data_IF_835720408503
#
_entry.id   IF_835720408503
#
_cell.length_a   1.000
_cell.length_b   1.000
_cell.length_c   1.000
_cell.angle_alpha   90.00
_cell.angle_beta   90.00
_cell.angle_gamma   90.00
#
_symmetry.space_group_name_H-M   'P 1'
#
loop_
_entity.id
_entity.type
_entity.pdbx_description
1 polymer ?
#
# COMPACT_ATOMS: atom_id res chain seq x y z
N UNK A 1 -8.19 21.04 -7.86
CA UNK A 1 -7.28 21.19 -8.23
C UNK A 1 -6.16 22.71 -7.30
N UNK A 2 -5.02 22.78 -6.63
CA UNK A 2 -4.60 23.89 -6.23
C UNK A 2 -3.57 24.00 -6.99
N UNK A 3 -3.57 25.58 -7.76
CA UNK A 3 -2.48 25.76 -8.61
C UNK A 3 -1.89 26.86 -7.82
N UNK A 4 -0.35 26.69 -7.46
CA UNK A 4 0.02 27.64 -7.07
C UNK A 4 0.47 28.98 -7.38
N UNK A 5 0.91 29.91 -6.90
CA UNK A 5 1.32 31.12 -7.22
C UNK A 5 2.51 31.23 -8.61
N UNK A 6 2.49 31.77 -9.59
CA UNK A 6 3.47 32.07 -10.38
C UNK A 6 3.96 33.45 -10.01
N UNK A 7 5.35 32.97 -9.82
CA UNK A 7 6.45 34.22 -9.38
C UNK A 7 6.92 34.49 -10.50
N UNK A 8 7.63 34.40 -11.36
CA UNK A 8 8.11 34.60 -12.70
C UNK A 8 9.72 34.06 -12.56
N UNK A 9 9.90 33.70 -11.47
CA UNK A 9 11.94 33.64 -11.12
C UNK A 9 12.58 32.24 -11.44
N UNK A 10 11.72 31.37 -12.00
CA UNK A 10 11.99 30.49 -12.33
C UNK A 10 12.19 28.98 -11.42
N UNK A 11 11.52 29.34 -9.76
CA UNK A 11 11.07 27.97 -9.23
C UNK A 11 10.16 26.92 -9.93
N UNK A 12 9.49 26.74 -10.90
CA UNK A 12 8.46 25.85 -11.58
C UNK A 12 8.98 25.91 -13.27
N UNK A 13 8.35 25.17 -13.89
CA UNK A 13 8.04 25.42 -15.45
C UNK A 13 7.63 25.76 -15.70
N UNK A 14 7.13 26.87 -16.34
CA UNK A 14 6.09 27.63 -17.16
C UNK A 14 4.84 27.01 -17.68
N UNK A 15 5.14 26.04 -18.44
CA UNK A 15 4.55 25.15 -19.70
C UNK A 15 3.70 24.50 -18.10
N UNK A 16 4.25 23.63 -17.15
CA UNK A 16 3.65 22.48 -16.36
C UNK A 16 2.86 24.00 -15.47
N UNK A 17 2.98 24.79 -15.03
CA UNK A 17 2.15 25.25 -14.31
C UNK A 17 1.25 26.23 -15.04
N UNK A 18 1.47 26.35 -16.17
CA UNK A 18 0.43 27.15 -16.81
C UNK A 18 -0.54 25.86 -17.60
N UNK A 19 -0.25 24.82 -18.19
CA UNK A 19 -0.92 24.13 -18.08
C UNK A 19 -1.74 23.61 -16.60
N UNK A 20 -1.38 23.46 -15.39
CA UNK A 20 -2.38 23.19 -14.35
C UNK A 20 -3.31 25.00 -13.94
N UNK A 21 -2.90 25.61 -14.40
CA UNK A 21 -3.72 26.77 -14.43
C UNK A 21 -4.77 26.45 -15.47
N UNK A 22 -4.79 26.23 -16.54
CA UNK A 22 -5.61 25.82 -17.64
C UNK A 22 -6.71 24.68 -17.17
N UNK A 23 -5.83 23.37 -16.55
CA UNK A 23 -6.93 22.34 -16.35
C UNK A 23 -8.01 22.80 -14.96
N UNK A 24 -6.98 23.97 -14.00
CA UNK A 24 -8.31 24.58 -12.73
C UNK A 24 -9.46 25.45 -13.39
N UNK A 25 -9.02 26.30 -14.28
CA UNK A 25 -9.79 26.96 -14.79
C UNK A 25 -10.61 26.52 -16.26
N UNK A 26 -10.51 25.33 -16.35
CA UNK A 26 -11.34 24.80 -17.48
C UNK A 26 -12.94 24.95 -17.57
N UNK A 27 -13.72 25.00 -16.34
CA UNK A 27 -15.23 25.63 -16.13
C UNK A 27 -15.43 27.53 -16.56
N UNK A 28 -14.45 28.13 -16.92
CA UNK A 28 -14.36 29.52 -17.13
C UNK A 28 -13.51 29.36 -19.08
N UNK A 29 -13.28 28.22 -19.19
CA UNK A 29 -12.26 28.59 -20.63
C UNK A 29 -13.01 28.92 -21.69
N UNK A 30 -12.66 29.66 -22.67
CA UNK A 30 -13.17 30.41 -23.87
C UNK A 30 -13.85 31.54 -23.27
N UNK A 31 -14.12 32.02 -22.24
CA UNK A 31 -14.29 33.52 -21.25
C UNK A 31 -13.04 34.02 -21.51
N UNK A 32 -12.90 35.06 -22.62
CA UNK A 32 -11.41 35.86 -22.14
C UNK A 32 -11.15 36.87 -20.88
N UNK A 33 -12.51 36.72 -20.28
CA UNK A 33 -12.20 38.23 -19.28
C UNK A 33 -11.83 37.67 -18.05
N UNK A 34 -13.37 36.02 -17.82
CA UNK A 34 -12.72 35.26 -16.57
C UNK A 34 -11.29 34.65 -16.59
N UNK A 35 -10.73 34.07 -18.06
CA UNK A 35 -9.02 33.76 -18.07
C UNK A 35 -8.54 34.74 -17.30
N UNK A 36 -8.50 35.75 -18.34
CA UNK A 36 -7.09 36.78 -17.58
C UNK A 36 -7.45 37.45 -16.52
N UNK A 37 -8.38 37.64 -16.05
CA UNK A 37 -9.05 37.57 -13.92
C UNK A 37 -8.21 36.60 -13.42
N UNK A 38 -8.91 35.62 -13.70
CA UNK A 38 -8.11 34.08 -12.86
C UNK A 38 -6.68 34.25 -13.37
N UNK A 39 -5.88 34.31 -14.17
CA UNK A 39 -4.57 34.71 -14.88
C UNK A 39 -3.51 35.10 -13.16
N UNK A 40 -4.23 36.33 -13.28
CA UNK A 40 -3.45 37.82 -12.82
C UNK A 40 -3.50 37.42 -10.97
N UNK A 41 -5.25 36.75 -10.74
CA UNK A 41 -5.37 36.68 -9.26
C UNK A 41 -4.08 34.89 -8.86
N UNK A 42 -3.22 34.65 -10.15
CA UNK A 42 -2.63 32.89 -9.53
C UNK A 42 -1.05 33.73 -9.45
N UNK A 43 -0.74 34.86 -10.08
CA UNK A 43 0.22 35.59 -10.01
C UNK A 43 0.65 35.97 -8.20
N UNK A 44 1.98 35.77 -7.87
CA UNK A 44 2.27 36.33 -6.93
C UNK A 44 2.33 37.59 -6.24
N UNK A 45 1.72 38.36 -5.55
CA UNK A 45 2.11 40.05 -5.15
C UNK A 45 3.28 40.33 -5.02
N UNK A 46 3.72 41.38 -5.60
CA UNK A 46 5.07 41.85 -5.80
C UNK A 46 6.15 41.01 -6.16
N UNK A 47 5.37 39.80 -7.25
CA UNK A 47 6.56 39.62 -8.36
C UNK A 47 6.82 40.09 -9.63
N UNK A 48 7.91 39.28 -10.17
CA UNK A 48 8.04 39.65 -11.28
C UNK A 48 7.01 39.27 -12.51
N UNK A 49 6.06 38.28 -11.98
CA UNK A 49 5.28 38.12 -13.26
C UNK A 49 4.14 38.81 -12.94
N UNK A 50 3.97 39.49 -11.83
CA UNK A 50 2.58 40.27 -11.35
C UNK A 50 3.03 41.79 -12.38
N UNK A 51 4.56 42.79 -12.07
CA UNK A 51 5.40 43.76 -12.72
C UNK A 51 5.03 43.55 -14.22
N UNK A 52 5.03 42.27 -14.67
CA UNK A 52 5.36 41.75 -16.38
C UNK A 52 3.88 41.97 -16.66
N UNK A 53 2.75 41.23 -16.11
CA UNK A 53 1.17 41.55 -15.98
C UNK A 53 0.75 42.77 -16.60
N UNK A 54 0.72 43.54 -15.19
CA UNK A 54 0.20 45.08 -15.03
C UNK A 54 0.77 45.85 -15.81
N UNK A 55 2.36 45.80 -16.71
CA UNK A 55 2.84 46.17 -17.95
C UNK A 55 2.35 45.93 -19.00
N UNK A 56 1.26 45.07 -19.48
CA UNK A 56 0.67 44.39 -20.76
C UNK A 56 -0.29 45.64 -21.45
N UNK A 57 -0.29 45.75 -22.45
CA UNK A 57 -0.97 46.19 -22.89
C UNK A 57 -2.54 46.13 -22.79
N UNK A 58 -3.70 47.03 -22.79
CA UNK A 58 -5.14 47.01 -22.32
C UNK A 58 -5.48 45.60 -23.14
N UNK A 59 -4.79 45.44 -24.65
CA UNK A 59 -5.65 45.19 -25.90
C UNK A 59 -5.07 43.63 -25.44
N UNK A 60 -3.80 43.45 -24.76
CA UNK A 60 -3.59 42.21 -24.49
C UNK A 60 -4.31 41.32 -23.64
N UNK A 61 -4.49 42.11 -22.41
CA UNK A 61 -4.96 41.51 -21.30
C UNK A 61 -6.83 41.69 -21.23
N UNK A 62 -7.11 41.83 -22.50
CA UNK A 62 -8.54 41.70 -22.76
C UNK A 62 -8.86 40.53 -23.88
N UNK A 63 -7.57 39.56 -23.88
CA UNK A 63 -7.42 38.46 -24.66
C UNK A 63 -6.72 37.42 -24.20
N UNK A 64 -7.31 36.21 -23.72
CA UNK A 64 -6.63 35.12 -23.13
C UNK A 64 -5.50 34.50 -24.41
N UNK A 65 -5.97 34.10 -25.24
CA UNK A 65 -5.18 34.05 -26.47
C UNK A 65 -3.68 35.14 -26.36
N UNK A 66 -3.87 36.36 -26.65
CA UNK A 66 -2.76 37.19 -26.96
C UNK A 66 -1.68 37.36 -25.00
N UNK A 67 -2.34 37.24 -24.19
CA UNK A 67 -2.05 36.83 -23.02
C UNK A 67 -0.78 35.53 -22.59
N UNK A 68 -1.41 34.58 -23.37
CA UNK A 68 -0.99 33.21 -23.14
C UNK A 68 0.92 33.87 -24.08
N UNK A 69 0.42 34.04 -24.99
CA UNK A 69 0.99 34.47 -26.21
C UNK A 69 2.68 34.97 -25.50
N UNK A 70 2.04 35.95 -25.03
CA UNK A 70 3.13 37.17 -24.33
C UNK A 70 3.82 36.51 -22.97
N UNK A 71 3.10 35.53 -22.30
CA UNK A 71 3.43 34.88 -21.53
C UNK A 71 4.25 33.45 -21.59
N UNK A 72 4.44 32.93 -22.80
CA UNK A 72 5.33 31.84 -23.80
C UNK A 72 6.30 32.84 -24.34
N UNK A 73 6.76 33.73 -24.12
CA UNK A 73 7.40 34.64 -24.38
C UNK A 73 8.67 35.24 -23.96
N UNK A 74 7.73 35.31 -22.56
CA UNK A 74 8.49 35.69 -21.62
C UNK A 74 8.93 34.83 -20.48
N UNK A 75 8.26 33.57 -20.41
CA UNK A 75 8.78 32.23 -20.24
C UNK A 75 8.18 31.25 -21.01
N UNK A 76 9.46 31.03 -21.52
CA UNK A 76 9.59 29.73 -22.79
C UNK A 76 9.34 28.10 -21.63
N UNK A 77 8.11 27.86 -22.49
CA UNK A 77 8.48 26.44 -21.84
C UNK A 77 9.89 25.82 -21.61
N UNK A 78 10.10 25.36 -20.82
CA UNK A 78 11.50 24.32 -20.71
C UNK A 78 11.17 22.99 -21.87
N UNK A 79 11.76 23.44 -22.51
CA UNK A 79 12.39 22.38 -23.89
C UNK A 79 12.80 21.15 -23.71
N UNK A 80 12.05 20.02 -22.98
CA UNK A 80 12.57 19.10 -22.80
C UNK A 80 13.82 18.54 -23.81
N UNK A 81 14.40 18.57 -23.70
CA UNK A 81 15.13 17.75 -24.67
C UNK A 81 15.18 16.64 -24.47
N UNK A 82 14.90 15.71 -25.74
CA UNK A 82 14.48 14.90 -25.97
C UNK A 82 15.47 14.27 -25.77
N UNK A 83 15.68 12.49 -24.87
CA UNK A 83 17.13 11.80 -24.93
C UNK A 83 16.91 11.01 -26.05
N UNK A 84 18.43 11.62 -26.41
CA UNK A 84 19.06 11.34 -27.78
C UNK A 84 18.44 9.61 -27.92
N UNK A 85 18.91 8.80 -28.71
CA UNK A 85 18.33 7.25 -29.17
C UNK A 85 19.57 6.55 -28.27
N UNK A 86 20.97 7.17 -28.02
CA UNK A 86 21.64 6.74 -27.44
C UNK A 86 21.05 6.30 -25.32
N UNK A 87 21.06 8.29 -24.90
CA UNK A 87 20.25 8.14 -23.80
C UNK A 87 19.52 7.57 -23.34
N UNK A 88 18.12 7.23 -24.15
CA UNK A 88 17.30 5.88 -24.29
C UNK A 88 17.84 4.59 -23.71
N UNK A 89 18.57 4.22 -24.80
CA UNK A 89 19.50 2.94 -24.60
C UNK A 89 20.01 2.33 -22.92
N UNK A 90 20.59 3.58 -22.88
CA UNK A 90 21.17 3.74 -21.63
C UNK A 90 20.72 3.54 -20.46
N UNK A 91 19.48 4.35 -20.45
CA UNK A 91 18.57 4.18 -19.50
C UNK A 91 17.64 2.92 -19.44
N UNK A 92 17.34 2.16 -20.64
CA UNK A 92 16.31 1.06 -20.64
C UNK A 92 17.45 -0.31 -20.07
N UNK A 93 18.62 0.00 -20.26
CA UNK A 93 19.68 -0.96 -19.69
C UNK A 93 20.17 -0.72 -18.49
N UNK A 94 19.86 0.43 -17.79
CA UNK A 94 20.25 0.45 -16.76
C UNK A 94 19.20 0.61 -15.59
N UNK A 95 18.15 0.08 -16.08
CA UNK A 95 16.61 -0.20 -15.11
C UNK A 95 16.90 -1.42 -15.02
N UNK A 96 17.96 -2.50 -14.15
CA UNK A 96 17.63 -3.89 -13.69
C UNK A 96 17.09 -4.10 -12.31
N UNK A 97 16.30 -5.09 -12.46
CA UNK A 97 15.72 -5.64 -11.16
C UNK A 97 16.72 -6.47 -10.61
N UNK A 98 16.67 -6.37 -9.25
CA UNK A 98 17.65 -7.18 -8.36
C UNK A 98 16.75 -8.18 -7.68
N UNK A 99 17.47 -9.57 -7.53
CA UNK A 99 17.01 -10.94 -6.96
C UNK A 99 16.81 -10.33 -5.58
N UNK A 100 17.54 -9.47 -5.03
CA UNK A 100 16.72 -9.21 -3.39
C UNK A 100 15.20 -8.45 -3.47
N UNK A 101 14.76 -8.03 -4.59
CA UNK A 101 13.80 -7.24 -4.52
C UNK A 101 12.55 -7.73 -5.39
N UNK A 102 12.65 -9.45 -5.31
CA UNK A 102 11.79 -9.85 -6.01
C UNK A 102 11.36 -10.59 -4.46
N UNK A 103 9.89 -10.58 -4.61
CA UNK A 103 8.74 -10.86 -3.77
C UNK A 103 8.64 -9.47 -2.39
N UNK A 104 9.24 -8.77 -2.72
CA UNK A 104 9.11 -7.47 -2.20
C UNK A 104 7.52 -6.67 -3.07
N UNK A 105 7.11 -5.74 -1.92
CA UNK A 105 6.02 -4.79 -2.62
C UNK A 105 6.67 -3.40 -2.58
N UNK A 106 5.95 -2.90 -3.44
CA UNK A 106 6.59 -0.94 -3.42
C UNK A 106 5.23 -0.38 -3.62
N UNK A 107 4.99 0.62 -2.67
CA UNK A 107 3.90 1.48 -2.66
C UNK A 107 3.81 2.44 -3.71
N UNK A 108 2.75 2.71 -4.31
CA UNK A 108 3.17 3.59 -5.56
C UNK A 108 2.43 5.27 -4.86
N UNK A 109 3.15 5.85 -5.98
CA UNK A 109 2.29 7.30 -5.02
C UNK A 109 0.76 7.10 -5.04
N UNK A 110 0.47 6.65 -5.59
CA UNK A 110 -1.34 6.15 -5.22
C UNK A 110 -1.88 5.33 -3.92
N UNK A 111 -0.31 4.64 -3.68
CA UNK A 111 -0.66 4.32 -2.25
C UNK A 111 -0.95 2.81 -2.72
N UNK A 112 -1.11 2.21 -3.80
CA UNK A 112 -1.52 0.75 -3.73
C UNK A 112 -0.02 0.06 -3.93
N UNK A 113 0.05 -0.80 -2.89
CA UNK A 113 1.09 -1.73 -2.94
C UNK A 113 1.35 -2.88 -4.73
N UNK A 114 1.98 -1.99 -5.43
CA UNK A 114 2.26 -3.20 -5.91
C UNK A 114 3.32 -4.38 -6.02
N UNK A 115 3.54 -5.47 -6.51
CA UNK A 115 5.01 -6.30 -6.49
C UNK A 115 5.86 -5.61 -7.43
N UNK A 116 6.69 -5.80 -6.72
CA UNK A 116 8.21 -5.00 -7.42
C UNK A 116 8.62 -5.16 -8.72
N UNK A 117 8.44 -6.35 -9.17
CA UNK A 117 9.08 -7.20 -10.34
C UNK A 117 7.56 -6.53 -11.40
N UNK A 118 6.41 -6.38 -10.83
CA UNK A 118 5.51 -6.06 -11.60
C UNK A 118 5.45 -4.18 -11.89
N UNK A 119 5.66 -3.61 -10.75
CA UNK A 119 6.17 -1.85 -11.12
C UNK A 119 7.48 -1.69 -12.25
N UNK A 120 8.25 -3.09 -12.16
CA UNK A 120 9.65 -2.80 -12.69
C UNK A 120 8.74 -2.88 -13.83
N UNK A 121 8.20 -4.50 -14.46
CA UNK A 121 8.25 -4.73 -15.63
C UNK A 121 7.07 -3.46 -16.55
N UNK A 122 6.37 -2.73 -15.78
CA UNK A 122 5.58 -1.72 -16.63
C UNK A 122 6.54 -0.76 -16.68
N UNK A 123 7.25 0.08 -16.35
CA UNK A 123 8.28 0.96 -16.34
C UNK A 123 9.40 0.61 -17.16
N UNK A 124 9.99 -0.59 -17.24
CA UNK A 124 11.17 -0.83 -18.27
C UNK A 124 10.34 -1.68 -19.41
N UNK A 125 8.86 -2.11 -19.80
CA UNK A 125 8.19 -1.74 -21.33
C UNK A 125 8.49 -0.51 -21.39
N UNK A 126 8.04 0.77 -21.02
CA UNK A 126 7.90 2.24 -21.22
C UNK A 126 9.40 2.66 -21.86
N UNK A 127 10.20 2.07 -21.34
CA UNK A 127 11.44 2.16 -21.54
C UNK A 127 11.80 1.78 -23.12
N UNK A 128 11.45 0.27 -22.73
CA UNK A 128 11.89 -0.45 -24.46
C UNK A 128 11.03 0.31 -25.15
N UNK A 129 9.66 0.84 -25.25
CA UNK A 129 9.08 1.45 -26.56
C UNK A 129 9.57 2.84 -26.77
N UNK A 130 10.68 3.28 -25.91
CA UNK A 130 10.87 4.61 -26.21
C UNK A 130 12.43 4.56 -26.94
N UNK A 131 12.98 3.71 -27.32
CA UNK A 131 13.98 3.27 -27.33
C UNK A 131 14.33 3.54 -29.16
N UNK A 132 12.97 2.62 -29.59
CA UNK A 132 12.45 1.96 -31.03
C UNK A 132 13.10 0.68 -31.58
N UNK A 133 13.86 0.16 -30.66
CA UNK A 133 13.98 -1.18 -31.23
C UNK A 133 13.13 -2.14 -31.33
N UNK A 134 13.56 -3.15 -32.39
CA UNK A 134 12.71 -4.18 -32.33
C UNK A 134 12.24 -4.88 -30.99
N UNK A 135 11.21 -6.24 -31.19
CA UNK A 135 10.83 -6.29 -29.84
C UNK A 135 11.45 -7.95 -29.78
N UNK A 136 11.92 -8.54 -30.72
CA UNK A 136 12.84 -9.24 -30.22
C UNK A 136 13.87 -9.15 -29.45
N UNK A 137 14.39 -8.13 -30.03
CA UNK A 137 16.18 -7.74 -29.29
C UNK A 137 15.23 -7.10 -28.00
N UNK A 138 14.56 -6.51 -27.64
CA UNK A 138 14.41 -6.19 -26.46
C UNK A 138 13.80 -7.09 -25.61
N UNK A 139 13.30 -8.37 -26.15
CA UNK A 139 13.42 -10.06 -25.15
C UNK A 139 14.64 -10.24 -24.74
N UNK A 140 15.54 -10.43 -25.85
CA UNK A 140 16.47 -11.22 -26.05
C UNK A 140 17.39 -10.43 -25.10
N UNK A 141 17.87 -9.09 -24.77
CA UNK A 141 18.53 -8.03 -24.06
C UNK A 141 17.90 -8.51 -22.59
N UNK A 142 16.36 -7.95 -22.56
CA UNK A 142 15.91 -8.17 -20.97
C UNK A 142 15.76 -9.20 -20.51
N UNK A 143 16.14 -10.14 -21.57
CA UNK A 143 15.85 -11.64 -20.42
C UNK A 143 17.28 -11.99 -20.07
N UNK A 144 18.53 -11.77 -20.68
CA UNK A 144 19.58 -11.76 -20.48
C UNK A 144 19.85 -11.02 -18.84
N UNK A 145 19.38 -10.21 -18.84
CA UNK A 145 19.17 -8.99 -17.44
C UNK A 145 18.39 -9.26 -15.90
N UNK A 146 17.49 -10.28 -16.76
CA UNK A 146 16.56 -10.84 -15.52
C UNK A 146 17.12 -12.05 -14.47
N UNK A 147 16.50 -11.78 -13.50
CA UNK A 147 17.12 -12.40 -12.03
C UNK A 147 16.64 -13.89 -11.99
N UNK A 148 17.93 -14.78 -11.77
CA UNK A 148 17.59 -15.74 -12.02
C UNK A 148 15.95 -16.78 -11.89
N UNK A 149 15.41 -16.46 -10.90
CA UNK A 149 14.01 -16.80 -10.29
C UNK A 149 13.17 -16.58 -10.94
N UNK A 150 13.11 -15.35 -11.91
CA UNK A 150 12.47 -14.92 -13.07
C UNK A 150 12.35 -15.87 -14.11
N UNK A 151 13.61 -15.83 -14.47
CA UNK A 151 14.12 -16.58 -15.23
C UNK A 151 13.58 -18.09 -16.03
N UNK A 152 13.80 -18.76 -14.71
CA UNK A 152 13.51 -20.28 -14.48
C UNK A 152 11.89 -20.27 -14.02
N UNK A 153 11.06 -19.20 -13.93
CA UNK A 153 9.78 -19.54 -14.30
C UNK A 153 8.85 -19.27 -15.38
N UNK A 154 9.69 -17.85 -15.84
CA UNK A 154 9.50 -18.13 -17.79
C UNK A 154 10.04 -19.08 -18.13
N UNK A 155 10.97 -19.90 -18.37
CA UNK A 155 11.53 -20.72 -18.89
C UNK A 155 10.06 -21.71 -18.85
N UNK A 156 9.56 -22.20 -18.32
CA UNK A 156 8.41 -23.18 -18.03
C UNK A 156 7.17 -22.56 -19.01
N UNK A 157 7.07 -20.94 -19.02
CA UNK A 157 5.93 -20.25 -20.22
C UNK A 157 6.66 -20.55 -21.75
N UNK A 158 5.43 -20.81 -22.81
CA UNK A 158 5.51 -20.03 -24.09
C UNK A 158 6.11 -19.24 -24.31
N UNK A 159 7.22 -19.10 -25.19
CA UNK A 159 8.01 -17.91 -25.43
C UNK A 159 7.25 -17.21 -26.36
N UNK A 160 7.48 -15.76 -25.98
CA UNK A 160 6.28 -14.78 -26.25
C UNK A 160 7.11 -13.55 -27.27
N UNK A 161 6.68 -13.75 -28.62
CA UNK A 161 7.58 -12.99 -29.52
C UNK A 161 7.11 -11.37 -29.51
N UNK A 162 6.53 -10.95 -28.89
CA UNK A 162 6.08 -9.95 -28.86
C UNK A 162 6.58 -9.15 -27.33
N UNK A 163 6.80 -7.69 -27.41
CA UNK A 163 7.29 -7.21 -26.31
C UNK A 163 6.14 -6.89 -25.02
N UNK A 164 5.39 -6.61 -25.81
CA UNK A 164 3.93 -6.27 -24.67
C UNK A 164 3.82 -7.43 -24.24
N UNK A 165 3.33 -8.80 -24.45
CA UNK A 165 2.97 -10.21 -24.42
C UNK A 165 3.83 -10.68 -23.00
N UNK A 166 5.68 -10.41 -23.67
CA UNK A 166 6.75 -10.33 -22.22
C UNK A 166 6.32 -9.97 -21.43
N UNK A 167 6.83 -8.37 -21.18
CA UNK A 167 6.30 -7.74 -20.35
C UNK A 167 5.01 -7.86 -19.36
N UNK A 168 4.01 -8.06 -19.86
CA UNK A 168 2.91 -8.14 -19.15
C UNK A 168 2.95 -9.72 -18.47
N UNK A 169 3.63 -11.02 -19.03
CA UNK A 169 3.71 -12.28 -18.81
C UNK A 169 4.99 -12.05 -17.39
N UNK A 170 5.95 -11.07 -17.13
CA UNK A 170 6.42 -10.96 -16.25
C UNK A 170 5.64 -10.29 -15.31
N UNK A 171 4.77 -9.28 -15.29
CA UNK A 171 4.04 -8.25 -14.54
C UNK A 171 3.23 -9.17 -13.89
N UNK A 172 2.87 -10.14 -14.33
CA UNK A 172 1.48 -11.44 -13.94
C UNK A 172 1.86 -12.57 -13.32
N UNK A 173 3.25 -12.50 -12.98
CA UNK A 173 3.75 -13.72 -11.68
C UNK A 173 3.49 -13.17 -10.67
N UNK A 174 2.82 -14.34 -9.92
CA UNK A 174 1.96 -14.13 -8.61
C UNK A 174 3.32 -14.68 -7.83
N UNK A 175 3.17 -13.39 -6.59
CA UNK A 175 4.52 -13.63 -5.53
C UNK A 175 4.75 -14.84 -5.05
N UNK A 176 3.82 -15.64 -4.77
CA UNK A 176 3.90 -17.42 -4.78
C UNK A 176 4.73 -18.03 -5.73
N UNK A 177 4.74 -17.70 -7.22
CA UNK A 177 5.53 -18.34 -7.62
C UNK A 177 6.85 -18.27 -7.54
N UNK A 178 7.18 -16.71 -7.43
CA UNK A 178 8.62 -16.36 -7.06
C UNK A 178 9.21 -16.77 -5.84
N UNK A 179 8.41 -17.30 -4.77
CA UNK A 179 8.35 -18.48 -3.63
C UNK A 179 8.49 -19.10 -3.91
N UNK A 180 8.14 -19.90 -4.01
CA UNK A 180 8.26 -21.48 -5.08
C UNK A 180 9.61 -21.84 -5.59
N UNK A 181 9.66 -20.86 -6.64
CA UNK A 181 10.64 -21.20 -7.35
C UNK A 181 12.10 -20.78 -6.54
N UNK A 182 12.20 -20.04 -5.81
CA UNK A 182 13.81 -19.60 -5.01
C UNK A 182 13.65 -20.53 -3.82
N UNK A 183 12.61 -21.29 -3.49
CA UNK A 183 12.44 -22.06 -2.39
C UNK A 183 13.10 -23.70 -3.28
N UNK A 184 13.30 -23.82 -4.85
CA UNK A 184 13.59 -24.56 -5.53
C UNK A 184 15.22 -24.47 -5.73
N UNK A 185 15.33 -23.25 -6.11
CA UNK A 185 16.60 -23.38 -6.14
C UNK A 185 17.61 -23.25 -5.10
N UNK A 186 17.17 -22.76 -3.72
CA UNK A 186 17.46 -22.90 -2.23
C UNK A 186 18.10 -24.69 -2.29
N UNK A 187 17.26 -25.11 -2.49
CA UNK A 187 17.11 -26.80 -2.44
C UNK A 187 17.98 -27.53 -3.45
N UNK A 188 17.96 -26.90 -4.10
CA UNK A 188 19.03 -27.60 -5.14
C UNK A 188 20.58 -26.83 -4.61
N UNK A 189 20.65 -25.55 -4.61
CA UNK A 189 22.44 -25.03 -4.25
C UNK A 189 22.41 -25.80 -2.71
N UNK A 190 21.74 -26.41 -2.22
CA UNK A 190 21.76 -27.07 -0.75
C UNK A 190 22.50 -28.54 -1.50
N UNK A 191 21.63 -29.21 -2.36
CA UNK A 191 21.82 -30.72 -2.98
C UNK A 191 23.24 -30.66 -3.45
N UNK A 192 24.19 -29.76 -4.47
CA UNK A 192 25.45 -29.15 -5.00
C UNK A 192 26.09 -29.51 -3.59
N UNK A 193 26.01 -28.35 -2.67
CA UNK A 193 26.82 -28.04 -1.55
C UNK A 193 27.14 -29.74 -1.07
N UNK A 194 26.26 -30.43 -0.85
CA UNK A 194 26.24 -31.73 -0.09
C UNK A 194 26.23 -33.05 -1.19
N UNK A 195 26.87 -32.10 -1.98
CA UNK A 195 27.66 -33.34 -3.52
C UNK A 195 28.86 -32.85 -3.92
N UNK A 196 28.76 -31.90 -3.88
CA UNK A 196 30.65 -30.97 -3.79
C UNK A 196 31.78 -31.46 -2.25
N UNK A 197 30.63 -31.78 -1.10
CA UNK A 197 31.32 -32.15 0.06
C UNK A 197 31.84 -33.69 -0.14
N UNK A 198 30.76 -34.70 -0.44
CA UNK A 198 30.96 -35.78 -0.75
C UNK A 198 31.83 -36.27 -1.62
N UNK A 199 31.74 -35.23 -3.03
CA UNK A 199 33.18 -35.89 -3.67
C UNK A 199 34.29 -35.61 -2.91
N UNK A 200 34.59 -34.27 -2.54
CA UNK A 200 35.73 -33.87 -1.87
C UNK A 200 36.63 -35.12 -0.70
N UNK A 201 35.31 -35.63 -0.20
CA UNK A 201 35.32 -36.43 0.72
C UNK A 201 36.12 -37.72 0.10
N UNK A 202 35.30 -38.06 -0.75
CA UNK A 202 36.14 -39.31 -1.58
C UNK A 202 37.58 -39.43 -2.03
N UNK A 203 37.83 -37.75 -2.86
CA UNK A 203 39.03 -37.76 -3.30
C UNK A 203 39.84 -37.67 -2.58
N UNK A 204 39.73 -37.11 -0.99
CA UNK A 204 40.42 -37.24 0.16
C UNK A 204 40.80 -38.40 0.42
N UNK A 205 39.54 -39.49 0.78
CA UNK A 205 39.94 -40.68 0.91
C UNK A 205 41.03 -41.47 0.05
N UNK A 206 40.76 -41.07 -1.39
CA UNK A 206 41.81 -41.98 -2.16
C UNK A 206 42.92 -41.55 -2.02
N UNK A 207 43.24 -40.45 -1.86
CA UNK A 207 44.62 -39.99 -1.40
C UNK A 207 44.78 -40.47 -0.21
N UNK A 208 44.56 -41.11 0.51
CA UNK A 208 45.09 -41.41 2.06
C UNK A 208 44.75 -42.90 2.46
N UNK A 209 44.68 -43.21 1.16
CA UNK A 209 44.61 -45.15 0.83
C UNK A 209 46.08 -45.69 0.64
N UNK A 210 46.95 -46.54 1.49
CA UNK A 210 47.92 -47.07 1.28
C UNK A 210 48.20 -47.30 0.17
N UNK A 211 49.11 -47.47 -0.69
CA UNK A 211 49.46 -48.37 -1.56
C UNK A 211 50.14 -49.36 -0.99
N UNK A 212 48.66 -50.62 -1.08
CA UNK A 212 48.91 -51.80 -0.49
C UNK A 212 49.53 -52.32 -2.09
N UNK A 213 50.34 -52.88 -2.19
CA UNK A 213 50.98 -53.62 -3.16
C UNK A 213 49.91 -54.71 -3.59
N UNK A 214 49.46 -54.79 -5.37
CA UNK A 214 48.60 -56.08 -5.25
C UNK A 214 49.07 -57.03 -5.53
N UNK A 215 49.30 -57.92 -4.39
CA UNK A 215 49.68 -59.51 -4.64
C UNK A 215 48.36 -60.18 -5.37
N UNK A 216 48.54 -60.05 -6.83
CA UNK A 216 47.15 -61.14 -7.48
C UNK A 216 47.68 -62.10 -8.10
N UNK A 217 47.89 -62.75 -7.66
CA UNK A 217 48.46 -64.10 -7.55
C UNK A 217 48.39 -65.50 -6.42
N UNK A 218 47.86 -65.37 -5.40
CA UNK A 218 47.36 -66.65 -4.99
C UNK A 218 45.77 -66.44 -4.31
N UNK A 219 44.86 -67.02 -4.88
CA UNK A 219 43.49 -67.62 -4.30
C UNK A 219 42.74 -68.18 -5.09
N UNK A 220 43.01 -69.67 -5.21
CA UNK A 220 42.29 -70.61 -5.36
C UNK A 220 40.97 -70.67 -5.54
N UNK A 221 40.01 -71.23 -5.80
CA UNK A 221 38.41 -71.49 -5.62
C UNK A 221 37.79 -72.55 -5.13
N UNK A 222 37.05 -72.14 -3.91
CA UNK A 222 36.28 -73.23 -2.99
C UNK A 222 35.03 -73.66 -3.72
N UNK A 223 34.58 -75.05 -3.54
CA UNK A 223 33.70 -75.57 -4.25
C UNK A 223 32.32 -75.16 -3.32
N UNK A 224 31.20 -75.00 -4.24
CA UNK A 224 30.15 -75.52 -4.09
C UNK A 224 29.30 -76.89 -3.24
N UNK A 225 28.62 -76.42 -2.06
CA UNK A 225 27.29 -77.21 -2.00
C UNK A 225 26.41 -76.94 -2.37
N UNK A 226 25.37 -77.53 -2.82
CA UNK A 226 24.31 -77.15 -2.92
C UNK A 226 22.96 -77.32 -2.33
N UNK A 227 21.77 -77.09 -2.48
CA UNK A 227 20.29 -77.36 -2.25
C UNK A 227 19.85 -77.90 -0.64
N UNK A 228 18.73 -77.46 0.12
CA UNK A 228 17.22 -77.25 -0.21
C UNK A 228 16.15 -76.42 0.24
N UNK A 229 15.73 -76.18 -0.75
CA UNK A 229 14.16 -76.08 -0.12
C UNK A 229 13.25 -76.94 -0.12
N UNK A 230 12.13 -77.32 0.50
CA UNK A 230 10.88 -76.57 0.70
C UNK A 230 10.09 -76.55 1.93
N UNK A 231 9.12 -75.57 1.95
CA UNK A 231 7.52 -75.32 2.97
C UNK A 231 7.35 -74.55 3.32
N UNK A 232 6.78 -73.49 3.40
CA UNK A 232 4.74 -73.75 2.95
C UNK A 232 4.52 -73.75 4.57
N UNK A 233 3.83 -73.04 5.24
CA UNK A 233 2.73 -72.92 5.45
C UNK A 233 2.57 -71.52 6.75
N UNK A 234 1.80 -70.39 6.50
CA UNK A 234 0.79 -69.39 7.75
C UNK A 234 0.03 -70.20 8.56
N UNK A 235 -0.30 -70.05 9.50
CA UNK A 235 -1.13 -68.51 9.86
C UNK A 235 -0.92 -67.47 10.73
N UNK A 236 -1.39 -66.12 10.65
CA UNK A 236 -1.89 -65.31 11.47
C UNK A 236 -2.04 -65.18 13.22
N UNK A 237 -2.07 -64.06 13.55
CA UNK A 237 -1.29 -63.38 14.56
C UNK A 237 -1.84 -63.61 16.06
N UNK A 238 -0.63 -63.71 16.94
CA UNK A 238 -1.47 -63.72 18.52
C UNK A 238 -1.44 -62.39 19.58
N UNK A 239 -2.38 -61.83 19.68
CA UNK A 239 -2.49 -60.93 20.68
C UNK A 239 -2.46 -61.61 21.84
N UNK A 240 -2.18 -60.47 22.93
CA UNK A 240 -1.99 -60.68 24.38
C UNK A 240 -0.99 -59.96 25.25
N UNK A 241 -0.61 -59.74 26.08
CA UNK A 241 -2.47 -58.90 26.99
C UNK A 241 -1.94 -57.69 27.73
N UNK A 242 -2.86 -57.55 28.61
CA UNK A 242 -2.89 -56.26 29.47
C UNK A 242 -2.19 -56.61 30.48
N UNK A 243 -1.49 -55.63 31.24
CA UNK A 243 -0.78 -55.39 32.48
C UNK A 243 -1.48 -54.61 33.51
N UNK A 244 -2.53 -55.17 34.41
CA UNK A 244 -3.24 -54.15 35.38
C UNK A 244 -2.62 -53.58 36.89
N UNK A 245 -3.56 -52.52 37.01
CA UNK A 245 -3.21 -51.81 38.30
C UNK A 245 -2.08 -51.79 39.44
N UNK A 246 -1.33 -50.87 39.88
CA UNK A 246 -1.40 -50.92 41.25
C UNK A 246 -1.19 -49.71 41.48
N UNK A 247 -1.76 -49.31 43.35
CA UNK A 247 -2.13 -48.24 43.44
C UNK A 247 -1.15 -47.28 44.28
N UNK A 248 -1.55 -45.91 44.24
CA UNK A 248 -1.07 -45.06 45.83
C UNK A 248 -0.18 -45.51 47.18
N UNK A 249 0.47 -44.68 48.03
CA UNK A 249 -0.12 -43.60 48.41
C UNK A 249 0.35 -42.20 48.91
N UNK A 250 -0.63 -41.36 48.93
CA UNK A 250 0.29 -40.58 49.21
C UNK A 250 -0.32 -39.97 51.05
N UNK A 251 0.58 -39.64 52.08
CA UNK A 251 -0.49 -38.78 52.90
C UNK A 251 -0.21 -37.09 53.08
N UNK A 252 -1.19 -36.70 52.89
CA UNK A 252 -2.06 -35.75 54.46
C UNK A 252 -1.02 -35.00 54.61
N UNK A 253 -1.08 -33.52 55.21
CA UNK A 253 -3.03 -32.69 55.18
C UNK A 253 -2.81 -31.28 56.14
N UNK A 254 -3.57 -30.73 56.17
CA UNK A 254 -3.95 -29.89 57.09
C UNK A 254 -3.93 -28.26 56.35
N UNK A 255 -4.60 -27.32 55.78
CA UNK A 255 -5.97 -27.06 56.20
C UNK A 255 -6.27 -26.35 57.26
N UNK A 256 -7.50 -25.46 57.76
CA UNK A 256 -7.76 -23.91 56.78
C UNK A 256 -8.00 -22.85 58.10
N UNK A 257 -8.61 -21.75 57.50
CA UNK A 257 -9.59 -20.68 58.25
C UNK A 257 -8.03 -19.28 58.00
N UNK A 258 -8.44 -18.24 57.40
CA UNK A 258 -9.24 -17.29 58.05
C UNK A 258 -9.54 -16.41 57.22
N UNK A 259 -10.52 -15.36 56.45
CA UNK A 259 -11.41 -13.54 56.58
C UNK A 259 -11.72 -13.58 57.96
N UNK A 260 -12.12 -12.42 58.16
CA UNK A 260 -11.52 -10.90 57.34
C UNK A 260 -11.58 -10.20 58.98
N UNK A 261 -10.43 -9.21 58.06
CA UNK A 261 -10.79 -7.88 59.25
C UNK A 261 -10.21 -6.69 58.53
N UNK A 262 -11.22 -6.08 58.24
CA UNK A 262 -11.40 -4.13 58.52
C UNK A 262 -10.99 -3.91 59.79
N UNK A 263 -10.02 -3.09 60.17
CA UNK A 263 -10.26 -1.55 60.07
C UNK A 263 -9.42 -0.60 60.06
N UNK A 264 -9.78 0.63 59.20
CA UNK A 264 -9.70 1.57 59.74
C UNK A 264 -9.90 3.18 59.25
N UNK A 265 -10.84 4.19 59.44
CA UNK A 265 -11.52 4.95 58.75
C UNK A 265 -10.44 6.04 59.58
N UNK A 266 -9.92 7.20 59.07
CA UNK A 266 -10.09 8.60 59.73
C UNK A 266 -9.26 9.65 59.08
N UNK A 267 -9.52 10.97 58.89
CA UNK A 267 -10.72 11.95 59.22
C UNK A 267 -10.68 13.13 58.08
N UNK A 268 -11.80 13.53 58.30
CA UNK A 268 -12.10 14.75 57.26
C UNK A 268 -11.33 15.79 57.53
N UNK A 269 -10.29 17.22 57.10
CA UNK A 269 -10.40 18.27 57.27
C UNK A 269 -10.69 19.06 56.12
N UNK A 270 -11.89 19.71 55.92
CA UNK A 270 -12.11 20.93 55.32
C UNK A 270 -11.23 22.31 55.60
N UNK A 271 -10.42 22.68 54.82
CA UNK A 271 -10.07 24.05 55.02
C UNK A 271 -9.92 24.81 53.44
N UNK A 272 -11.17 25.39 53.37
CA UNK A 272 -10.95 26.79 52.35
C UNK A 272 -9.59 27.44 51.61
N UNK A 273 -9.25 27.68 50.25
CA UNK A 273 -8.91 29.09 49.83
C UNK A 273 -7.92 28.22 48.42
N UNK A 274 -8.48 28.92 47.35
CA UNK A 274 -7.85 29.57 46.05
C UNK A 274 -6.77 29.09 45.60
N UNK A 275 -6.50 28.16 45.22
CA UNK A 275 -5.62 28.44 43.85
C UNK A 275 -6.20 27.41 42.44
N UNK A 276 -6.10 27.86 41.32
CA UNK A 276 -6.88 27.35 39.93
C UNK A 276 -5.67 26.25 39.80
N UNK A 277 -5.92 25.05 40.34
CA UNK A 277 -5.27 23.89 39.78
C UNK A 277 -6.16 23.01 38.37
N UNK A 278 -5.78 23.47 36.97
CA UNK A 278 -6.18 22.99 36.10
C UNK A 278 -6.45 21.52 36.05
N UNK A 279 -7.81 21.04 36.59
CA UNK A 279 -8.32 19.66 36.49
C UNK A 279 -7.18 18.41 35.01
N UNK A 280 -6.88 17.75 35.87
CA UNK A 280 -5.98 17.02 34.86
C UNK A 280 -7.09 16.47 33.69
N UNK A 281 -6.45 15.98 32.25
CA UNK A 281 -7.17 15.60 31.35
C UNK A 281 -8.07 14.35 31.19
N UNK A 282 -9.19 14.39 31.08
CA UNK A 282 -10.13 13.07 31.34
C UNK A 282 -9.59 11.81 30.18
N UNK A 283 -9.46 10.53 30.54
CA UNK A 283 -8.75 9.53 30.03
C UNK A 283 -9.09 9.72 28.58
N UNK A 284 -10.16 10.02 27.85
CA UNK A 284 -10.73 10.12 26.91
C UNK A 284 -10.22 10.89 25.67
N UNK A 285 -8.70 11.75 26.33
CA UNK A 285 -7.84 12.97 25.68
C UNK A 285 -6.84 12.52 25.73
N UNK A 286 -6.40 11.12 26.47
CA UNK A 286 -5.22 10.47 26.47
C UNK A 286 -5.09 9.64 25.16
N UNK A 287 -6.46 8.76 24.53
CA UNK A 287 -6.00 8.36 24.03
C UNK A 287 -6.48 8.65 22.53
N UNK A 288 -6.45 10.07 22.33
CA UNK A 288 -6.23 11.22 21.04
C UNK A 288 -5.01 11.86 20.93
N UNK A 289 -3.94 12.01 21.80
CA UNK A 289 -2.30 11.86 21.70
C UNK A 289 -1.67 10.94 21.11
N UNK A 290 -0.66 11.79 20.14
CA UNK A 290 0.90 10.71 19.41
C UNK A 290 1.11 10.85 20.93
N UNK A 291 1.97 9.03 20.95
CA UNK A 291 2.44 8.48 21.96
C UNK A 291 3.76 9.44 21.36
N UNK A 292 4.20 9.90 22.95
CA UNK A 292 5.36 10.28 23.66
C UNK A 292 5.40 11.79 22.69
N UNK A 293 4.38 12.72 22.52
CA UNK A 293 4.18 14.52 22.22
C UNK A 293 2.87 14.27 22.34
N UNK A 294 2.84 15.97 23.11
CA UNK A 294 1.72 16.94 23.36
C UNK A 294 0.21 16.93 22.19
N UNK A 295 0.76 16.50 21.27
CA UNK A 295 -0.22 16.73 19.61
C UNK A 295 -1.17 15.93 20.07
N UNK A 296 -2.36 16.64 19.93
CA UNK A 296 -3.91 16.11 19.54
C UNK A 296 -3.94 15.96 18.12
N UNK A 297 -4.97 14.57 18.46
CA UNK A 297 -5.29 14.29 16.82
C UNK A 297 -6.89 14.55 16.78
N UNK A 298 -7.60 14.97 18.07
CA UNK A 298 -8.64 15.33 17.59
C UNK A 298 -9.68 14.05 18.65
N UNK A 299 -11.12 14.75 18.76
CA UNK A 299 -12.21 15.24 17.84
C UNK A 299 -12.13 16.76 18.14
N UNK A 300 -11.99 17.45 17.68
CA UNK A 300 -11.60 19.49 17.74
C UNK A 300 -13.51 19.67 17.36
N UNK A 301 -14.07 20.44 18.47
CA UNK A 301 -15.20 21.32 18.79
C UNK A 301 -15.13 21.97 17.09
N UNK A 302 -16.26 22.32 16.34
CA UNK A 302 -16.56 23.46 15.15
C UNK A 302 -16.81 24.83 15.19
N UNK A 303 -15.62 25.12 16.38
CA UNK A 303 -16.01 26.93 16.91
C UNK A 303 -14.74 26.85 16.28
N UNK A 304 -14.37 28.33 16.38
CA UNK A 304 -13.09 29.56 15.99
C UNK A 304 -11.86 29.16 17.06
N UNK A 305 -12.60 28.53 18.48
CA UNK A 305 -11.50 27.86 19.41
C UNK A 305 -10.89 26.82 18.96
N UNK A 306 -11.41 25.97 19.03
CA UNK A 306 -11.64 24.36 17.90
C UNK A 306 -10.41 24.68 16.94
N UNK A 307 -11.04 25.34 15.85
CA UNK A 307 -10.19 25.38 15.00
C UNK A 307 -8.75 26.18 15.13
N UNK A 308 -8.24 26.79 16.13
CA UNK A 308 -7.00 27.44 16.76
C UNK A 308 -6.34 26.20 17.32
N UNK A 309 -7.36 25.22 17.90
CA UNK A 309 -6.41 24.36 18.66
C UNK A 309 -5.78 23.33 17.79
N UNK A 310 -6.65 23.32 16.54
CA UNK A 310 -6.48 22.01 15.10
C UNK A 310 -5.24 22.73 14.58
N UNK A 311 -5.39 24.16 14.49
CA UNK A 311 -3.92 24.44 13.80
C UNK A 311 -3.04 24.77 14.35
N UNK A 312 -2.99 24.89 15.83
CA UNK A 312 -1.52 24.61 16.40
C UNK A 312 -1.30 23.17 16.68
N UNK A 313 -1.85 22.45 16.57
CA UNK A 313 -1.67 20.72 16.63
C UNK A 313 -1.00 20.36 14.99
N UNK A 314 -1.30 20.97 13.79
CA UNK A 314 -0.83 20.62 12.70
C UNK A 314 0.00 21.41 12.57
N UNK A 315 0.53 22.66 13.23
CA UNK A 315 2.17 23.08 13.37
C UNK A 315 2.81 22.06 13.93
N UNK A 316 2.65 21.63 15.08
CA UNK A 316 2.95 20.94 15.84
C UNK A 316 3.56 19.72 14.98
N UNK A 317 2.71 18.92 14.75
CA UNK A 317 3.15 18.15 13.85
C UNK A 317 4.57 18.42 12.92
N UNK A 318 3.55 19.37 12.02
CA UNK A 318 4.94 19.52 10.83
C UNK A 318 6.60 19.92 11.54
N UNK A 319 6.46 20.54 12.97
CA UNK A 319 7.48 20.61 13.66
C UNK A 319 8.08 19.41 13.86
N UNK A 320 7.02 18.54 14.19
CA UNK A 320 8.34 17.03 15.07
C UNK A 320 8.59 16.04 13.70
N UNK A 321 7.25 16.09 12.55
CA UNK A 321 7.77 15.55 11.41
C UNK A 321 8.55 15.93 10.26
N UNK A 322 8.61 17.64 9.76
CA UNK A 322 8.95 18.34 8.84
C UNK A 322 8.00 18.73 7.95
N UNK A 323 8.19 19.56 7.49
CA UNK A 323 6.86 20.26 6.38
C UNK A 323 7.03 19.50 5.44
N UNK A 324 7.64 18.70 4.66
CA UNK A 324 7.58 17.73 3.71
C UNK A 324 7.34 16.55 4.44
N UNK A 325 6.99 16.37 5.23
CA UNK A 325 6.78 14.88 5.76
C UNK A 325 5.15 14.60 5.47
N UNK A 326 5.18 13.18 4.76
CA UNK A 326 3.62 12.95 4.70
C UNK A 326 3.46 11.60 5.69
N UNK A 327 2.11 11.54 5.46
CA UNK A 327 1.35 10.36 6.49
C UNK A 327 1.79 9.38 5.59
N UNK A 328 2.62 8.14 6.73
CA UNK A 328 3.36 6.88 5.84
C UNK A 328 2.16 5.45 6.84
N UNK A 329 2.37 6.16 7.93
CA UNK A 329 1.77 4.58 8.70
C UNK A 329 0.93 5.14 10.10
N UNK A 330 0.27 3.96 10.48
CA UNK A 330 -0.70 4.62 11.76
C UNK A 330 -0.16 4.97 12.69
N UNK A 331 1.14 5.18 12.94
CA UNK A 331 2.21 5.82 13.97
C UNK A 331 2.20 6.60 14.18
N UNK A 332 2.22 7.55 13.11
CA UNK A 332 1.79 8.71 12.37
C UNK A 332 0.56 9.89 12.42
N UNK A 333 -0.13 9.54 13.58
CA UNK A 333 -1.67 10.24 12.74
C UNK A 333 -1.31 11.71 12.86
N UNK A 334 -2.22 12.21 12.33
CA UNK A 334 -2.27 13.50 11.78
C UNK A 334 -3.18 14.01 12.71
N UNK A 335 -3.89 15.19 12.88
CA UNK A 335 -5.00 16.29 13.32
C UNK A 335 -5.91 16.08 12.38
N UNK A 336 -6.98 15.59 12.38
CA UNK A 336 -8.02 16.02 11.50
C UNK A 336 -9.08 17.42 12.05
N UNK A 337 -9.56 17.98 10.86
CA UNK A 337 -9.97 18.91 10.33
C UNK A 337 -11.16 19.16 11.68
N UNK A 338 -11.92 20.00 12.27
CA UNK A 338 -13.16 20.38 13.33
C UNK A 338 -14.00 20.22 12.17
N UNK A 339 -15.25 19.74 12.44
CA UNK A 339 -16.70 20.01 11.83
C UNK A 339 -16.71 18.77 10.96
N UNK A 340 -15.77 17.91 10.70
CA UNK A 340 -15.68 16.22 10.06
C UNK A 340 -15.81 15.25 10.41
N UNK A 341 -16.24 14.13 10.03
CA UNK A 341 -16.72 12.51 10.78
C UNK A 341 -15.58 12.82 11.45
N UNK A 342 -15.14 11.89 12.03
CA UNK A 342 -13.81 11.18 12.60
C UNK A 342 -13.33 10.04 11.54
N UNK A 343 -12.09 10.09 11.55
CA UNK A 343 -10.80 8.83 10.58
C UNK A 343 -11.72 7.65 11.17
N UNK A 344 -12.09 7.26 10.32
CA UNK A 344 -12.23 5.58 9.91
C UNK A 344 -13.73 5.63 10.21
N UNK A 345 -14.77 6.28 10.41
CA UNK A 345 -16.33 6.50 10.45
C UNK A 345 -16.15 6.34 9.26
N UNK A 346 -17.54 6.22 8.63
CA UNK A 346 -17.93 6.23 7.19
C UNK A 346 -18.07 8.08 6.00
N UNK A 347 -16.98 8.52 6.18
CA UNK A 347 -16.80 10.03 6.11
C UNK A 347 -15.73 9.93 4.88
N UNK A 348 -16.01 10.54 3.61
CA UNK A 348 -15.77 10.52 2.03
C UNK A 348 -13.55 10.91 3.27
N UNK A 349 -13.27 10.45 2.38
CA UNK A 349 -11.59 10.12 2.66
C UNK A 349 -11.15 12.11 2.23
N UNK A 350 -12.01 12.77 1.32
CA UNK A 350 -11.30 13.78 0.79
C UNK A 350 -12.18 15.17 1.25
N UNK A 351 -13.27 14.63 1.61
CA UNK A 351 -13.75 15.96 2.27
C UNK A 351 -14.44 16.05 4.03
N UNK A 352 -13.96 14.62 4.29
CA UNK A 352 -14.23 14.69 5.35
C UNK A 352 -15.89 14.63 5.85
N UNK A 353 -16.75 14.72 5.26
CA UNK A 353 -18.62 14.72 5.13
C UNK A 353 -18.62 12.73 4.81
N UNK A 354 -19.69 13.00 5.70
CA UNK A 354 -20.66 11.55 5.75
C UNK A 354 -21.59 11.68 4.50
N UNK A 355 -22.05 10.21 4.15
CA UNK A 355 -23.11 10.27 2.68
C UNK A 355 -22.80 10.29 1.68
N UNK A 356 -21.67 9.99 1.61
CA UNK A 356 -20.84 9.73 0.29
C UNK A 356 -19.22 8.86 0.38
N UNK A 357 -18.66 8.23 -0.86
CA UNK A 357 -17.56 8.02 -0.94
C UNK A 357 -16.81 8.68 -2.15
N UNK A 358 -15.41 8.81 -1.76
CA UNK A 358 -14.61 9.42 -3.06
C UNK A 358 -14.97 8.94 -4.12
N UNK A 359 -15.22 7.34 -4.22
CA UNK A 359 -15.34 6.70 -5.37
C UNK A 359 -16.70 7.15 -6.49
N UNK A 360 -17.51 7.64 -5.85
CA UNK A 360 -18.81 7.96 -6.29
C UNK A 360 -18.61 9.40 -6.85
N UNK A 361 -17.29 9.83 -7.21
CA UNK A 361 -17.16 10.72 -8.60
C UNK A 361 -17.53 12.19 -8.11
N UNK A 362 -18.59 12.37 -6.87
CA UNK A 362 -19.38 13.40 -6.45
C UNK A 362 -19.38 13.82 -5.10
N UNK A 363 -18.17 14.04 -4.81
CA UNK A 363 -17.86 14.91 -3.19
C UNK A 363 -17.28 16.34 -4.69
N UNK A 364 -18.47 16.80 -3.86
CA UNK A 364 -18.27 18.31 -3.66
C UNK A 364 -17.73 19.27 -2.61
N UNK A 365 -17.38 18.52 -1.62
CA UNK A 365 -17.07 19.20 -0.45
C UNK A 365 -15.93 19.72 -0.47
N UNK A 366 -15.61 20.68 0.63
CA UNK A 366 -13.96 21.15 0.95
C UNK A 366 -13.13 19.95 0.98
N UNK A 367 -11.64 19.95 0.05
CA UNK A 367 -11.32 19.39 0.25
C UNK A 367 -9.91 19.25 1.72
N UNK A 368 -9.64 18.25 2.57
CA UNK A 368 -9.11 18.00 3.63
C UNK A 368 -7.39 17.88 3.18
N UNK A 369 -6.85 18.35 4.16
CA UNK A 369 -5.49 18.83 4.18
C UNK A 369 -4.44 17.35 3.58
N UNK A 370 -3.66 17.28 2.93
CA UNK A 370 -3.62 16.34 2.03
C UNK A 370 -3.00 14.44 2.93
N UNK A 371 -2.15 15.10 4.18
CA UNK A 371 -1.72 14.66 5.40
C UNK A 371 -3.07 13.94 5.92
N UNK A 372 -4.05 14.84 6.11
CA UNK A 372 -5.35 14.33 7.02
C UNK A 372 -5.95 13.38 5.76
N UNK A 373 -5.95 13.02 4.77
CA UNK A 373 -6.59 12.79 3.23
C UNK A 373 -5.76 10.95 3.41
N UNK A 374 -4.54 10.96 3.50
CA UNK A 374 -3.42 9.85 3.65
C UNK A 374 -4.10 8.93 4.87
N UNK A 375 -4.09 10.15 6.18
CA UNK A 375 -4.58 9.36 7.69
C UNK A 375 -5.73 8.55 7.23
N UNK A 376 -6.88 9.39 6.76
CA UNK A 376 -7.86 8.34 6.73
C UNK A 376 -8.09 7.19 6.17
N UNK A 377 -7.56 7.42 4.90
CA UNK A 377 -7.03 6.12 3.93
C UNK A 377 -6.54 4.99 4.38
N UNK A 378 -5.78 5.46 5.55
CA UNK A 378 -4.76 4.01 6.17
C UNK A 378 -5.87 3.89 7.35
N UNK A 379 -6.26 4.34 8.48
CA UNK A 379 -7.48 4.18 8.91
C UNK A 379 -8.52 3.01 8.51
N UNK A 380 -9.09 3.62 7.63
CA UNK A 380 -9.91 2.82 6.69
C UNK A 380 -9.49 1.72 5.95
N UNK A 381 -8.30 1.30 5.32
CA UNK A 381 -7.71 -0.06 5.46
C UNK A 381 -7.33 -0.67 6.90
N UNK A 382 -7.21 -0.26 7.45
CA UNK A 382 -6.89 -1.04 8.95
C UNK A 382 -7.92 -1.48 9.33
N UNK A 383 -9.66 -0.84 9.34
CA UNK A 383 -10.15 -1.44 9.72
C UNK A 383 -11.56 -2.22 8.80
N UNK A 384 -10.90 -2.04 7.35
CA UNK A 384 -11.27 -3.64 6.65
C UNK A 384 -10.26 -4.07 7.15
N UNK A 385 -8.93 -3.99 7.35
CA UNK A 385 -7.92 -5.48 7.16
C UNK A 385 -8.31 -6.37 8.96
N UNK A 386 -8.96 -5.67 10.27
CA UNK A 386 -9.18 -5.63 11.43
C UNK A 386 -10.72 -6.58 10.94
N UNK A 387 -11.54 -6.43 10.20
CA UNK A 387 -13.26 -6.80 9.39
C UNK A 387 -12.49 -8.09 8.94
N UNK A 388 -11.84 -8.11 7.83
CA UNK A 388 -11.40 -9.04 7.12
C UNK A 388 -11.21 -10.36 7.98
N UNK A 389 -10.21 -9.84 9.02
CA UNK A 389 -9.98 -11.15 9.75
C UNK A 389 -10.46 -11.71 11.45
N UNK A 390 -11.54 -10.44 11.63
CA UNK A 390 -12.20 -10.77 12.48
C UNK A 390 -13.75 -11.95 12.11
N UNK A 391 -13.95 -11.84 10.41
CA UNK A 391 -14.89 -12.84 9.76
C UNK A 391 -14.13 -14.02 9.21
N UNK A 392 -13.05 -14.00 9.41
CA UNK A 392 -12.52 -15.32 9.20
C UNK A 392 -12.19 -15.96 8.00
N UNK A 393 -12.29 -14.88 7.12
CA UNK A 393 -12.20 -14.48 5.87
C UNK A 393 -10.63 -14.62 5.24
N UNK A 394 -9.75 -16.34 5.24
CA UNK A 394 -8.66 -15.96 4.24
C UNK A 394 -8.88 -15.86 3.10
N UNK A 395 -8.33 -14.94 2.35
CA UNK A 395 -8.42 -14.25 0.84
C UNK A 395 -8.32 -15.41 0.22
N UNK A 396 -9.62 -15.35 -0.95
CA UNK A 396 -9.82 -15.11 -2.20
C UNK A 396 -11.19 -15.11 -2.58
N UNK A 397 -11.10 -14.03 -3.53
CA UNK A 397 -12.58 -14.01 -4.62
C UNK A 397 -13.74 -13.79 -4.13
N UNK A 398 -13.71 -13.98 -3.09
CA UNK A 398 -15.25 -13.97 -2.69
C UNK A 398 -15.81 -12.19 -2.39
N UNK A 399 -17.13 -11.97 -3.38
CA UNK A 399 -17.81 -10.84 -2.92
C UNK A 399 -18.02 -10.46 -1.44
N UNK A 400 -17.92 -9.79 -1.02
CA UNK A 400 -18.27 -9.40 0.34
C UNK A 400 -19.67 -8.87 0.43
N UNK A 401 -20.95 -9.49 1.20
CA UNK A 401 -22.04 -8.97 1.33
C UNK A 401 -22.18 -7.65 1.87
N UNK A 402 -23.21 -6.52 1.93
CA UNK A 402 -23.31 -5.52 2.88
C UNK A 402 -23.61 -5.94 4.02
N UNK A 403 -24.35 -7.21 4.02
CA UNK A 403 -24.79 -7.84 5.57
C UNK A 403 -23.28 -7.99 6.08
N UNK A 404 -22.51 -8.38 5.19
CA UNK A 404 -21.28 -9.11 6.50
C UNK A 404 -20.07 -8.13 6.30
N UNK A 405 -20.62 -6.95 5.82
CA UNK A 405 -19.51 -5.91 6.30
C UNK A 405 -20.13 -5.23 7.40
N UNK A 406 -22.04 -5.03 7.31
CA UNK A 406 -22.35 -4.44 8.47
C UNK A 406 -22.19 -5.43 9.90
N UNK A 407 -22.06 -6.56 9.76
CA UNK A 407 -21.66 -7.45 10.74
C UNK A 407 -20.34 -7.43 11.24
N UNK A 408 -19.70 -7.25 10.34
CA UNK A 408 -17.82 -6.80 10.47
C UNK A 408 -17.56 -5.75 11.89
N UNK A 409 -18.65 -4.57 11.44
CA UNK A 409 -18.19 -3.03 12.06
C UNK A 409 -18.80 -3.55 13.29
N UNK A 410 -19.76 -4.09 13.46
CA UNK A 410 -20.94 -4.65 14.90
C UNK A 410 -20.09 -5.20 15.62
N UNK A 411 -19.13 -6.41 15.00
CA UNK A 411 -18.00 -6.85 15.57
C UNK A 411 -17.21 -6.37 15.95
N UNK A 412 -16.63 -5.22 15.69
CA UNK A 412 -15.34 -4.40 15.92
C UNK A 412 -15.82 -3.55 16.96
N UNK A 413 -16.55 -3.36 17.13
CA UNK A 413 -17.19 -2.20 18.17
C UNK A 413 -17.53 -0.57 17.60
N UNK A 414 -17.08 -0.66 16.30
CA UNK A 414 -17.62 0.80 15.49
C UNK A 414 -19.21 0.88 15.35
N UNK A 415 -19.91 1.43 16.19
CA UNK A 415 -21.54 1.45 16.66
C UNK A 415 -21.76 2.40 15.66
N UNK A 416 -22.41 2.14 14.47
CA UNK A 416 -23.05 3.09 13.31
C UNK A 416 -24.79 3.11 13.64
N UNK A 417 -25.25 4.61 13.77
CA UNK A 417 -26.59 4.62 14.50
C UNK A 417 -27.42 3.96 12.92
N UNK A 418 -28.44 3.54 13.69
CA UNK A 418 -29.61 3.10 12.44
C UNK A 418 -30.17 4.33 11.74
N UNK A 419 -30.24 4.45 10.53
CA UNK A 419 -31.42 5.45 10.28
C UNK A 419 -33.02 4.76 9.84
N UNK A 420 -33.79 5.24 10.57
CA UNK A 420 -34.90 4.84 10.99
C UNK A 420 -35.33 5.15 8.99
N UNK A 421 -35.71 3.90 8.55
CA UNK A 421 -36.47 4.50 7.17
C UNK A 421 -37.87 3.76 7.41
N UNK A 422 -38.87 4.56 8.27
CA UNK A 422 -40.25 4.44 8.92
C UNK A 422 -40.99 6.11 8.31
N UNK A 423 -41.88 6.24 6.83
CA UNK A 423 -42.09 7.29 6.24
C UNK A 423 -43.29 7.31 5.55
N UNK A 424 -44.34 6.77 5.37
CA UNK A 424 -45.61 7.28 4.62
C UNK A 424 -45.54 7.06 3.31
N UNK A 425 -46.38 6.25 2.53
CA UNK A 425 -46.90 7.00 1.39
C UNK A 425 -48.53 7.34 1.68
N UNK A 426 -48.45 8.48 0.72
CA UNK A 426 -49.41 9.30 0.22
C UNK A 426 -49.38 9.29 -0.90
N UNK A 427 -50.19 9.07 -1.42
CA UNK A 427 -50.81 9.12 -3.41
C UNK A 427 -51.10 10.88 -3.41
N UNK A 428 -50.74 11.65 -4.78
CA UNK A 428 -50.87 12.42 -5.27
C UNK A 428 -50.54 12.17 -6.56
N UNK A 429 -51.42 11.26 -7.59
CA UNK A 429 -51.53 11.82 -8.88
C UNK A 429 -51.34 13.05 -9.44
N UNK A 430 -50.09 12.96 -11.08
CA UNK A 430 -50.40 13.80 -12.18
C UNK A 430 -49.61 12.40 -13.19
N UNK A 431 -50.53 12.37 -14.24
CA UNK A 431 -50.02 11.71 -15.36
C UNK A 431 -48.72 12.25 -16.39
N UNK A 432 -48.30 11.29 -17.41
CA UNK A 432 -47.15 11.88 -18.05
C UNK A 432 -48.17 11.75 -19.36
N UNK A 433 -47.07 13.55 -19.81
CA UNK A 433 -47.70 13.53 -21.54
C UNK A 433 -46.84 12.70 -22.50
N UNK A 434 -47.16 12.29 -24.25
CA UNK A 434 -46.61 10.96 -24.06
C UNK A 434 -45.53 11.52 -25.20
N UNK A 435 -44.65 10.83 -25.99
CA UNK A 435 -43.89 10.86 -27.23
C UNK A 435 -42.99 9.56 -27.13
N UNK A 436 -42.78 8.32 -27.26
CA UNK A 436 -42.01 7.25 -28.33
C UNK A 436 -42.12 7.29 -29.18
N UNK A 437 -41.07 7.55 -30.10
CA UNK A 437 -40.78 6.57 -31.15
C UNK A 437 -39.27 6.46 -31.46
N UNK A 438 -38.82 5.35 -31.61
CA UNK A 438 -37.56 4.64 -31.45
C UNK A 438 -36.60 5.36 -32.87
N UNK A 439 -34.91 5.25 -32.57
CA UNK A 439 -34.12 5.10 -33.52
C UNK A 439 -32.79 4.53 -33.38
N UNK A 440 -32.27 2.98 -33.59
CA UNK A 440 -31.35 2.26 -34.29
C UNK A 440 -30.09 3.21 -33.87
N UNK A 441 -28.78 1.86 -33.62
CA UNK A 441 -28.16 1.26 -33.91
C UNK A 441 -26.51 1.98 -34.47
N UNK A 442 -25.55 1.61 -33.95
CA UNK A 442 -24.21 2.22 -34.74
C UNK A 442 -23.53 3.22 -34.97
N UNK A 443 -22.38 3.76 -35.04
CA UNK A 443 -21.12 3.19 -34.62
C UNK A 443 -19.99 3.25 -33.72
#
# INVERSE_FOLDING_TARGET
MKVDWWKGDGGCDAGEWLGMFEMATMSVAGDNASMTRAFQFRLAPGSEAQDWYDNLPRTTVASWTLTKDEFEKRWPRVVVVGMSAREKMDRFRAHKLREEDLGRSVRSESGLETPTHAFWARLHASYGRATGEQDQWLIEETYTQLPPTLRGILESKPTQSEWTAFMSSVSSISIDAILTERQKQSGAEKRIRDLETQVAALVSRAMMAPQQPINLWNQAPAPAQGYSYPGVNGPIPRVGPAQPLASLPAPSGWNPFQQPQQPQQQPQQQIHAGALIPAPPSVANAMNRIPGSDINIGPFPDTPAGRMEYDENVSAWYQKYGWEAVVKSLDTPFPYTPGTVEPGRNGCHMCGQAGHSELDGRCNGTRLPRNEVYYRRLLSKANVDRMIRALGVSGQGHDITPEQIEKGFREVGVVGAGADMGGSRDEATNGPPPGWAPGNFWI
#
